data_IF_878327179422
#
_entry.id   IF_878327179422
#
_cell.length_a   1.000
_cell.length_b   1.000
_cell.length_c   1.000
_cell.angle_alpha   90.00
_cell.angle_beta   90.00
_cell.angle_gamma   90.00
#
_symmetry.space_group_name_H-M   'P 1'
#
loop_
_entity.id
_entity.type
_entity.pdbx_description
1 polymer ?
#
# COMPACT_ATOMS: atom_id res chain seq x y z
N UNK A 1 1.93 6.93 20.70
CA UNK A 1 2.09 8.07 21.29
C UNK A 1 0.81 8.15 22.01
N UNK A 2 0.85 8.62 23.50
CA UNK A 2 0.16 8.95 24.37
C UNK A 2 -0.53 10.36 24.40
N UNK A 3 -1.42 10.85 23.61
CA UNK A 3 -2.09 11.89 23.37
C UNK A 3 -3.54 12.20 24.46
N UNK A 4 -3.75 13.40 24.86
CA UNK A 4 -4.87 13.92 25.44
C UNK A 4 -6.06 14.77 24.41
N UNK A 5 -7.00 14.14 23.94
CA UNK A 5 -8.11 14.60 23.38
C UNK A 5 -9.44 14.75 23.32
N UNK A 6 -10.44 16.07 23.77
CA UNK A 6 -12.03 15.67 23.59
C UNK A 6 -12.42 15.07 22.56
N UNK A 7 -12.93 14.28 22.69
CA UNK A 7 -13.68 13.34 21.46
C UNK A 7 -15.52 13.20 22.25
N UNK A 8 -16.47 13.15 21.08
CA UNK A 8 -17.99 13.01 21.25
C UNK A 8 -18.50 12.04 22.35
N UNK A 9 -19.23 11.86 23.21
CA UNK A 9 -19.54 10.35 23.97
C UNK A 9 -20.50 9.79 23.22
N UNK A 10 -21.77 9.98 22.22
CA UNK A 10 -22.11 9.49 21.64
C UNK A 10 -21.46 8.76 20.46
N UNK A 11 -20.14 9.53 19.78
CA UNK A 11 -19.35 8.88 18.95
C UNK A 11 -18.45 7.78 19.47
N UNK A 12 -18.34 7.88 20.35
CA UNK A 12 -17.24 7.04 20.85
C UNK A 12 -18.27 5.60 21.22
N UNK A 13 -19.43 5.75 21.93
CA UNK A 13 -20.18 4.59 22.07
C UNK A 13 -20.92 3.79 20.65
N UNK A 14 -21.20 4.87 19.88
CA UNK A 14 -21.48 4.05 18.75
C UNK A 14 -20.17 3.87 17.72
N UNK A 15 -19.03 4.12 18.13
CA UNK A 15 -17.96 3.10 17.47
C UNK A 15 -17.84 1.98 18.19
N UNK A 16 -18.14 1.91 19.63
CA UNK A 16 -17.37 0.63 20.32
C UNK A 16 -19.18 -0.47 20.00
N UNK A 17 -19.78 -0.09 20.12
CA UNK A 17 -20.90 -0.55 19.37
C UNK A 17 -20.80 -1.50 17.79
N UNK A 18 -20.47 -0.88 17.34
CA UNK A 18 -20.25 -0.80 15.60
C UNK A 18 -18.93 -2.19 15.40
N UNK A 19 -17.92 -2.60 16.02
CA UNK A 19 -17.24 -3.32 15.98
C UNK A 19 -16.52 -4.02 17.34
N UNK A 20 -15.59 -4.52 17.56
CA UNK A 20 -15.32 -5.85 18.46
C UNK A 20 -14.51 -4.91 18.94
N UNK A 21 -14.52 -3.97 19.91
CA UNK A 21 -13.72 -2.75 20.56
C UNK A 21 -13.98 -3.40 21.70
N UNK A 22 -12.39 -3.49 22.59
CA UNK A 22 -12.69 -3.50 23.91
C UNK A 22 -12.28 -2.33 24.73
N UNK A 23 -12.12 -1.30 24.51
CA UNK A 23 -11.32 0.01 24.78
C UNK A 23 -11.36 1.04 23.86
N UNK A 24 -11.62 2.40 24.31
CA UNK A 24 -11.78 3.71 23.55
C UNK A 24 -10.61 3.53 22.65
N UNK A 25 -9.58 3.51 22.91
CA UNK A 25 -8.20 3.51 22.87
C UNK A 25 -8.15 2.60 21.29
N UNK A 26 -8.61 1.32 21.34
CA UNK A 26 -8.75 0.73 20.10
C UNK A 26 -9.60 0.85 19.33
N UNK A 27 -10.46 1.42 19.54
CA UNK A 27 -11.62 2.28 18.71
C UNK A 27 -10.92 3.53 17.88
N UNK A 28 -10.17 4.64 18.52
CA UNK A 28 -9.98 5.08 17.83
C UNK A 28 -8.64 4.90 16.81
N UNK A 29 -7.79 3.69 17.56
CA UNK A 29 -6.80 3.38 16.41
C UNK A 29 -7.13 2.84 15.58
N UNK A 30 -8.15 2.22 15.23
CA UNK A 30 -9.11 1.32 14.68
C UNK A 30 -9.36 2.35 13.57
N UNK A 31 -10.46 3.59 13.92
CA UNK A 31 -10.35 4.78 12.74
C UNK A 31 -9.33 5.56 11.91
N UNK A 32 -8.62 5.43 13.25
CA UNK A 32 -7.22 6.27 12.25
C UNK A 32 -6.44 5.50 11.18
N UNK A 33 -6.66 4.18 11.49
CA UNK A 33 -6.36 2.84 10.15
C UNK A 33 -7.18 3.04 8.99
N UNK A 34 -8.40 3.51 9.39
CA UNK A 34 -8.94 3.44 8.38
C UNK A 34 -9.04 4.67 7.36
N UNK A 35 -8.94 5.58 7.87
CA UNK A 35 -8.76 6.80 7.67
C UNK A 35 -7.60 7.24 6.52
N UNK A 36 -6.10 6.49 6.78
CA UNK A 36 -5.12 5.98 6.41
C UNK A 36 -5.17 5.19 5.22
N UNK A 37 -5.92 4.34 5.07
CA UNK A 37 -6.10 3.42 3.98
C UNK A 37 -7.18 4.47 2.78
N UNK A 38 -8.07 5.11 3.41
CA UNK A 38 -9.22 5.68 2.44
C UNK A 38 -7.91 6.78 1.95
N UNK A 39 -7.33 7.34 2.48
CA UNK A 39 -6.12 8.03 1.79
C UNK A 39 -5.41 7.32 0.71
N UNK A 40 -4.87 6.41 1.15
CA UNK A 40 -4.44 5.58 0.19
C UNK A 40 -4.96 4.97 -1.34
N UNK A 41 -6.48 4.52 -1.05
CA UNK A 41 -7.39 4.60 -1.91
C UNK A 41 -7.84 5.63 -2.79
N UNK A 42 -7.77 6.89 -1.83
CA UNK A 42 -8.16 8.10 -2.76
C UNK A 42 -6.96 8.48 -3.87
N UNK A 43 -5.50 8.24 -3.63
CA UNK A 43 -4.16 8.26 -4.64
C UNK A 43 -4.67 7.36 -5.54
N UNK A 44 -4.78 6.27 -5.29
CA UNK A 44 -5.30 4.95 -6.52
C UNK A 44 -6.38 5.16 -7.50
N UNK A 45 -7.53 6.18 -7.12
CA UNK A 45 -8.64 6.82 -7.51
C UNK A 45 -7.74 7.40 -8.18
N UNK A 46 -6.84 8.37 -8.40
CA UNK A 46 -6.04 9.52 -9.15
C UNK A 46 -5.37 8.83 -10.57
N UNK A 47 -5.50 7.65 -10.51
CA UNK A 47 -4.63 6.52 -11.70
C UNK A 47 -5.49 5.97 -12.51
N UNK A 48 -7.31 6.42 -11.91
CA UNK A 48 -7.93 5.51 -12.68
C UNK A 48 -7.95 5.97 -13.99
N UNK A 49 -8.05 5.30 -15.26
CA UNK A 49 -8.01 5.58 -16.55
C UNK A 49 -6.40 6.40 -16.98
N UNK A 50 -5.85 6.20 -16.57
CA UNK A 50 -4.43 6.59 -16.27
C UNK A 50 -3.27 5.75 -16.88
N UNK A 51 -3.90 4.31 -16.10
CA UNK A 51 -2.61 3.04 -16.60
C UNK A 51 -3.77 2.67 -18.06
N UNK A 52 -2.43 2.19 -18.82
CA UNK A 52 -2.90 1.29 -20.03
C UNK A 52 -2.65 -0.19 -19.14
N UNK A 53 -3.98 -0.89 -19.18
CA UNK A 53 -3.60 -2.36 -19.51
C UNK A 53 -3.37 -3.18 -20.58
N UNK A 54 -2.23 -3.70 -20.33
CA UNK A 54 -1.43 -4.63 -21.47
C UNK A 54 -2.20 -6.56 -21.18
N UNK A 55 -3.28 -5.90 -21.02
CA UNK A 55 -3.87 -7.47 -20.68
C UNK A 55 -5.00 -7.96 -21.51
N UNK A 56 -5.58 -7.36 -22.32
CA UNK A 56 -6.98 -7.66 -22.96
C UNK A 56 -7.07 -8.81 -23.39
N UNK A 57 -8.45 -9.54 -23.65
CA UNK A 57 -8.36 -10.57 -24.83
C UNK A 57 -7.38 -10.81 -25.84
N UNK A 58 -6.70 -10.07 -26.34
CA UNK A 58 -5.95 -8.97 -27.15
C UNK A 58 -4.43 -9.63 -27.08
N UNK A 59 -4.10 -9.84 -25.90
CA UNK A 59 -2.72 -9.92 -25.62
C UNK A 59 -2.37 -11.32 -25.43
N UNK A 60 -2.26 -12.09 -26.51
CA UNK A 60 -1.23 -13.49 -26.19
C UNK A 60 0.02 -14.03 -25.34
N UNK A 61 -0.56 -14.49 -24.43
CA UNK A 61 0.12 -14.14 -23.23
C UNK A 61 1.62 -15.02 -23.58
N UNK A 62 1.20 -16.44 -24.52
CA UNK A 62 2.05 -17.63 -24.91
C UNK A 62 2.97 -17.15 -25.82
N UNK A 63 2.33 -16.32 -26.66
CA UNK A 63 3.85 -15.30 -27.95
C UNK A 63 4.70 -14.96 -26.86
N UNK A 64 5.65 -15.28 -27.13
CA UNK A 64 7.60 -15.02 -26.70
C UNK A 64 7.42 -13.65 -26.87
N UNK A 65 7.66 -12.39 -26.14
CA UNK A 65 7.83 -10.86 -26.64
C UNK A 65 9.04 -11.12 -27.59
N UNK A 66 9.31 -10.50 -28.74
CA UNK A 66 10.21 -10.55 -29.68
C UNK A 66 11.09 -9.59 -29.29
N UNK A 67 12.45 -10.64 -28.60
CA UNK A 67 13.30 -10.69 -28.10
C UNK A 67 14.08 -8.67 -27.61
N UNK A 68 13.39 -7.99 -27.15
CA UNK A 68 14.25 -6.87 -26.82
C UNK A 68 15.11 -7.03 -25.54
N UNK A 69 16.74 -7.31 -26.00
CA UNK A 69 17.69 -8.10 -24.88
C UNK A 69 17.38 -6.76 -23.96
N UNK A 70 17.23 -7.11 -22.97
CA UNK A 70 16.91 -6.47 -21.50
C UNK A 70 18.14 -6.30 -21.61
N UNK A 71 18.82 -5.55 -21.11
CA UNK A 71 20.36 -5.76 -20.48
C UNK A 71 20.22 -5.75 -19.19
N UNK A 72 20.39 -6.45 -18.51
CA UNK A 72 20.87 -6.95 -17.17
C UNK A 72 22.04 -6.70 -16.58
N UNK A 73 22.55 -5.08 -16.63
CA UNK A 73 23.64 -4.69 -15.74
C UNK A 73 24.02 -4.84 -14.70
N UNK A 74 24.74 -6.09 -14.28
CA UNK A 74 25.29 -6.60 -13.06
C UNK A 74 26.26 -5.79 -12.66
N UNK A 75 26.38 -5.34 -11.23
CA UNK A 75 27.74 -4.42 -11.10
C UNK A 75 28.86 -5.45 -10.89
N UNK A 76 30.30 -4.75 -11.70
CA UNK A 76 31.41 -5.10 -11.52
C UNK A 76 31.47 -6.36 -10.39
N UNK A 77 32.31 -7.51 -10.18
CA UNK A 77 32.45 -7.94 -9.14
C UNK A 77 33.66 -7.17 -8.24
N UNK A 78 33.63 -6.65 -7.04
CA UNK A 78 34.57 -5.88 -6.28
C UNK A 78 35.64 -6.58 -5.97
N UNK A 79 36.88 -6.04 -6.70
CA UNK A 79 38.36 -6.37 -6.64
C UNK A 79 38.14 -6.89 -5.34
N UNK A 80 38.88 -8.26 -4.94
CA UNK A 80 39.18 -8.97 -3.06
C UNK A 80 40.10 -7.91 -3.05
N UNK A 81 40.79 -7.20 -1.98
CA UNK A 81 42.18 -6.43 -1.76
C UNK A 81 42.42 -7.64 -1.14
N UNK A 82 43.79 -8.60 -1.57
CA UNK A 82 44.60 -9.50 -0.90
C UNK A 82 44.90 -8.42 0.24
N UNK A 83 45.05 -9.15 1.13
CA UNK A 83 45.68 -8.75 2.50
C UNK A 83 47.16 -8.90 2.83
N UNK A 84 48.42 -8.13 3.02
CA UNK A 84 49.34 -8.11 3.24
C UNK A 84 49.68 -8.09 4.52
#
# INVERSE_FOLDING_TARGET
MRTNIEIDDELMAKALQAGPFKTKKEAVEAGLKLLARQAAYRELLKWRGKLKWEGGDDVDWAAAPESTPLSVHEPAPGKRRAGR
#
